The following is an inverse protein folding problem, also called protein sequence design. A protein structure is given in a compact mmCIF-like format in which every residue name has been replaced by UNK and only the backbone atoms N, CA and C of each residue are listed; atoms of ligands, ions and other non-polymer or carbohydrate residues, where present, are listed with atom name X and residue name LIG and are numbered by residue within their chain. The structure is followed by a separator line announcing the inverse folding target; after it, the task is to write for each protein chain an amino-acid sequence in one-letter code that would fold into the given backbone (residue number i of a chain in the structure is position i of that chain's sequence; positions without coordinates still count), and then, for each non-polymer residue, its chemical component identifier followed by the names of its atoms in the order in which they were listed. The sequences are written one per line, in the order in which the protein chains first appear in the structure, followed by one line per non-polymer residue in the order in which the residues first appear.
data_IF_699630280335
#
_entry.id   IF_699630280335
#
_cell.length_a   1.000
_cell.length_b   1.000
_cell.length_c   1.000
_cell.angle_alpha   90.00
_cell.angle_beta   90.00
_cell.angle_gamma   90.00
#
_symmetry.space_group_name_H-M   'P 1'
#
loop_
_entity.id
_entity.type
_entity.pdbx_description
1 polymer ?
#
# COMPACT_ATOMS: atom_id res chain seq x y z
N UNK A 1 17.23 -23.58 23.77
CA UNK A 1 17.50 -22.14 23.68
C UNK A 1 18.06 -21.32 23.40
N UNK A 2 17.77 -20.54 22.29
CA UNK A 2 18.36 -19.59 21.78
C UNK A 2 19.18 -18.21 22.60
N UNK A 3 20.39 -18.16 21.87
CA UNK A 3 21.06 -16.98 22.69
C UNK A 3 20.24 -15.70 22.11
N UNK A 4 20.87 -14.42 23.05
CA UNK A 4 20.14 -13.11 23.42
C UNK A 4 20.34 -12.41 21.88
N UNK A 5 21.84 -13.18 21.14
CA UNK A 5 21.86 -12.20 19.84
C UNK A 5 21.14 -12.62 18.73
N UNK A 6 21.16 -14.52 18.88
CA UNK A 6 19.57 -14.99 18.05
C UNK A 6 18.56 -14.17 18.46
N UNK A 7 18.03 -14.17 19.19
CA UNK A 7 17.01 -13.61 19.60
C UNK A 7 16.74 -12.06 19.07
N UNK A 8 18.19 -11.06 19.35
CA UNK A 8 18.18 -9.77 18.63
C UNK A 8 18.12 -9.98 16.63
N UNK A 9 18.97 -10.60 16.15
CA UNK A 9 18.82 -11.01 14.74
C UNK A 9 17.23 -11.08 14.44
N UNK A 10 16.47 -12.02 14.92
CA UNK A 10 15.22 -12.59 15.02
C UNK A 10 14.45 -11.67 14.85
N UNK A 11 14.70 -10.56 16.23
CA UNK A 11 13.57 -9.29 16.19
C UNK A 11 13.58 -8.09 15.21
N UNK A 12 15.57 -8.15 14.43
CA UNK A 12 15.47 -6.98 13.46
C UNK A 12 15.09 -7.73 12.39
N UNK A 13 15.62 -9.16 12.30
CA UNK A 13 14.59 -9.42 11.23
C UNK A 13 13.03 -9.63 11.03
N UNK A 14 12.06 -9.93 12.04
CA UNK A 14 10.70 -9.85 12.21
C UNK A 14 10.03 -8.22 11.85
N UNK A 15 10.81 -7.46 12.66
CA UNK A 15 10.64 -5.77 12.24
C UNK A 15 10.91 -5.47 10.68
N UNK A 16 12.34 -5.79 10.30
CA UNK A 16 12.32 -5.56 8.60
C UNK A 16 11.16 -6.02 7.68
N UNK A 17 10.88 -7.32 8.28
CA UNK A 17 9.81 -8.21 7.43
C UNK A 17 8.40 -7.73 7.42
N UNK A 18 8.20 -7.46 8.94
CA UNK A 18 6.87 -6.70 9.01
C UNK A 18 6.71 -5.19 8.31
N UNK A 19 7.56 -4.79 8.01
CA UNK A 19 8.34 -3.17 7.27
C UNK A 19 8.45 -3.07 5.62
N UNK A 20 8.77 -4.36 5.39
CA UNK A 20 8.54 -5.33 3.79
C UNK A 20 7.57 -5.81 3.24
N UNK A 21 6.48 -6.25 4.18
CA UNK A 21 5.39 -6.74 4.15
C UNK A 21 4.27 -5.53 4.15
N UNK A 22 4.09 -4.46 4.94
CA UNK A 22 4.02 -3.25 5.07
C UNK A 22 3.87 -2.73 3.26
N UNK A 23 5.40 -2.09 3.20
CA UNK A 23 6.13 -1.80 1.86
C UNK A 23 5.01 -2.70 0.97
N UNK A 24 5.35 -3.94 0.95
CA UNK A 24 4.21 -4.91 -0.23
C UNK A 24 2.65 -4.54 -0.27
N UNK A 25 2.01 -4.43 0.68
CA UNK A 25 0.48 -4.53 1.14
C UNK A 25 0.44 -2.35 0.24
N UNK A 26 1.20 -1.83 0.28
CA UNK A 26 1.18 -0.69 0.06
C UNK A 26 1.50 -0.32 -2.13
N UNK A 27 1.50 -1.52 -2.42
CA UNK A 27 2.37 -1.71 -3.85
C UNK A 27 3.89 -1.56 -4.34
N UNK A 28 4.58 -1.52 -3.29
CA UNK A 28 6.02 -1.42 -3.74
C UNK A 28 6.37 -2.81 -3.66
N UNK A 29 7.14 -2.85 -4.85
CA UNK A 29 8.19 -3.84 -5.39
C UNK A 29 9.58 -4.18 -4.17
N UNK A 30 9.49 -5.35 -4.13
CA UNK A 30 10.57 -5.99 -3.01
C UNK A 30 11.85 -5.03 -3.14
N UNK A 31 12.25 -5.01 -4.20
CA UNK A 31 13.45 -3.90 -4.85
C UNK A 31 13.27 -2.60 -4.05
N UNK A 32 12.79 -2.16 -4.25
CA UNK A 32 12.03 -0.62 -3.90
C UNK A 32 11.92 -0.64 -2.12
N UNK A 33 11.17 -1.38 -1.55
CA UNK A 33 10.95 -1.86 0.07
C UNK A 33 12.34 -2.34 0.32
N UNK A 34 13.59 -2.61 -0.01
CA UNK A 34 14.53 -2.96 0.57
C UNK A 34 15.35 -1.75 0.42
N UNK A 35 15.48 -0.69 -0.63
CA UNK A 35 16.11 0.62 -0.92
C UNK A 35 15.74 1.36 0.12
N UNK A 36 14.47 1.36 0.67
CA UNK A 36 13.97 2.30 1.24
C UNK A 36 14.41 1.73 2.76
N UNK A 37 14.72 0.79 3.14
CA UNK A 37 15.27 0.18 4.61
C UNK A 37 16.57 0.32 4.31
N UNK A 38 17.20 0.02 3.18
CA UNK A 38 18.43 0.29 3.57
C UNK A 38 19.34 1.76 3.41
N UNK A 39 18.46 2.88 3.61
CA UNK A 39 19.23 4.30 3.21
C UNK A 39 20.01 4.24 2.05
N UNK A 40 20.66 5.67 1.60
CA UNK A 40 21.30 5.95 1.06
C UNK A 40 23.02 5.32 1.61
N UNK A 41 23.36 4.49 1.09
CA UNK A 41 24.92 3.42 1.61
C UNK A 41 25.66 4.49 1.32
N UNK A 42 26.00 5.19 2.33
CA UNK A 42 27.58 6.00 1.99
C UNK A 42 28.74 4.73 2.01
N UNK A 43 29.49 5.41 0.37
CA UNK A 43 30.28 4.30 -0.40
C UNK A 43 31.71 4.38 1.06
N UNK A 44 32.42 3.28 1.29
CA UNK A 44 33.53 3.13 2.29
C UNK A 44 34.49 4.32 1.51
N UNK A 45 35.07 4.59 2.40
CA UNK A 45 35.95 5.76 2.31
C UNK A 45 37.38 4.75 2.59
N UNK A 46 37.77 4.86 0.87
CA UNK A 46 39.15 4.65 0.45
C UNK A 46 40.24 5.76 1.29
N UNK A 47 41.04 5.02 2.08
CA UNK A 47 41.98 5.62 2.93
C UNK A 47 42.71 6.18 1.79
N UNK A 48 43.22 7.33 1.46
CA UNK A 48 44.36 7.92 0.20
C UNK A 48 44.82 9.19 0.96
N UNK A 49 45.28 9.74 1.75
CA UNK A 49 45.70 11.04 1.80
C UNK A 49 46.84 11.38 1.25
N UNK A 50 46.33 13.25 0.36
CA UNK A 50 47.03 13.80 -0.36
C UNK A 50 47.04 15.32 0.02
N UNK A 51 47.44 16.14 0.26
CA UNK A 51 47.52 17.58 0.53
C UNK A 51 46.40 18.33 -0.81
N UNK A 52 45.93 19.03 0.03
CA UNK A 52 45.21 20.37 -1.01
C UNK A 52 45.70 21.54 -0.33
N UNK A 53 46.64 22.25 -0.81
CA UNK A 53 47.05 23.40 -0.93
C UNK A 53 46.43 24.37 -1.70
N UNK A 54 46.11 25.08 -0.72
CA UNK A 54 44.83 26.48 -1.36
C UNK A 54 45.76 27.69 -2.21
N UNK A 55 45.72 27.13 -3.32
CA UNK A 55 46.02 28.21 -4.38
C UNK A 55 45.99 27.70 -5.80
N UNK A 56 44.83 27.75 -6.37
CA UNK A 56 45.23 28.02 -7.99
C UNK A 56 44.02 28.43 -8.22
N UNK A 57 43.37 30.05 -8.26
CA UNK A 57 42.63 30.86 -9.37
C UNK A 57 42.31 30.05 -10.44
N UNK A 58 41.32 30.17 -11.18
CA UNK A 58 40.04 30.49 -12.11
C UNK A 58 40.68 30.92 -13.30
N UNK A 59 40.00 31.48 -14.46
CA UNK A 59 39.33 29.95 -15.49
C UNK A 59 39.18 29.87 -16.87
N UNK A 60 38.63 29.17 -18.16
CA UNK A 60 37.75 29.36 -18.91
C UNK A 60 37.62 28.25 -19.65
N UNK A 61 35.92 28.68 -19.60
CA UNK A 61 35.17 27.54 -20.58
C UNK A 61 34.76 26.17 -20.45
N UNK A 62 33.25 25.58 -20.56
CA UNK A 62 32.50 26.25 -20.86
C UNK A 62 31.26 25.02 -20.79
N UNK A 63 30.09 25.16 -19.61
CA UNK A 63 29.05 24.98 -20.27
C UNK A 63 28.24 25.51 -19.73
N UNK A 64 27.35 26.42 -20.67
CA UNK A 64 25.89 27.33 -20.29
C UNK A 64 24.68 26.28 -20.42
N UNK A 65 23.95 26.73 -19.46
CA UNK A 65 22.15 26.06 -19.84
C UNK A 65 21.95 25.31 -19.06
N UNK A 66 21.78 25.30 -17.50
CA UNK A 66 20.55 25.20 -16.88
C UNK A 66 20.52 25.16 -15.34
N UNK A 67 21.42 25.98 -14.89
CA UNK A 67 21.39 26.72 -12.92
C UNK A 67 21.13 27.74 -13.25
N UNK A 68 20.21 28.20 -14.18
CA UNK A 68 19.91 30.15 -13.86
C UNK A 68 18.12 29.58 -13.62
N UNK A 69 17.46 28.82 -13.31
CA UNK A 69 16.30 28.98 -12.68
C UNK A 69 15.49 28.90 -11.18
N UNK A 70 16.64 28.37 -10.19
CA UNK A 70 16.17 27.77 -9.15
C UNK A 70 16.95 28.86 -8.02
N UNK A 71 17.20 30.21 -8.28
CA UNK A 71 18.05 31.15 -7.39
C UNK A 71 16.37 32.45 -6.87
N UNK A 72 15.87 32.26 -7.72
CA UNK A 72 14.85 33.36 -7.86
C UNK A 72 13.35 32.97 -6.74
N UNK A 73 13.37 31.90 -5.95
CA UNK A 73 11.98 31.37 -5.76
C UNK A 73 12.36 31.72 -3.99
N UNK A 74 13.82 31.30 -3.86
CA UNK A 74 13.99 31.50 -2.16
C UNK A 74 14.02 32.74 -1.47
N UNK A 75 13.80 34.03 -2.16
CA UNK A 75 13.60 35.25 -1.91
C UNK A 75 12.39 36.23 -1.65
N UNK A 76 11.27 35.35 -1.61
CA UNK A 76 9.73 35.71 -1.78
C UNK A 76 9.10 35.12 -0.71
N UNK A 77 9.38 34.11 0.01
CA UNK A 77 8.87 33.57 1.29
C UNK A 77 9.34 34.18 2.87
N UNK A 78 10.43 34.85 2.55
CA UNK A 78 10.82 35.71 4.08
C UNK A 78 10.44 36.86 4.05
N UNK A 79 9.96 37.59 3.25
CA UNK A 79 9.38 38.66 3.52
C UNK A 79 7.57 39.13 3.23
N UNK A 80 7.00 38.14 3.44
CA UNK A 80 5.54 37.84 3.77
C UNK A 80 4.95 37.54 5.50
N UNK A 81 6.10 37.41 6.24
CA UNK A 81 5.80 37.35 7.61
C UNK A 81 5.03 38.58 8.79
N UNK A 82 5.41 39.96 7.69
CA UNK A 82 4.62 41.21 8.82
C UNK A 82 3.74 41.82 8.12
N UNK A 83 2.91 41.01 7.42
CA UNK A 83 1.50 41.82 6.68
C UNK A 83 0.49 41.22 7.21
N UNK A 84 -0.07 41.54 7.96
CA UNK A 84 -1.84 40.25 8.48
C UNK A 84 -2.72 40.91 6.70
N UNK A 85 -3.42 40.17 6.91
CA UNK A 85 -4.90 40.02 6.15
C UNK A 85 -5.68 39.48 6.85
N UNK A 86 -6.78 39.62 7.63
CA UNK A 86 -7.70 39.21 7.75
C UNK A 86 -8.78 38.85 6.52
N UNK A 87 -8.76 37.31 5.94
CA UNK A 87 -10.08 37.27 5.13
C UNK A 87 -10.42 35.51 5.72
N UNK A 88 -11.41 35.48 6.41
CA UNK A 88 -12.79 34.97 6.75
C UNK A 88 -12.56 34.24 5.23
N UNK A 89 -12.23 32.35 5.26
CA UNK A 89 -12.79 31.61 4.22
C UNK A 89 -13.27 30.54 4.96
N UNK A 90 -14.75 30.83 5.15
CA UNK A 90 -14.88 29.35 5.62
C UNK A 90 -14.96 27.98 4.43
N UNK A 91 -13.82 27.51 4.86
CA UNK A 91 -13.61 26.45 3.75
C UNK A 91 -12.83 25.46 5.02
N UNK A 92 -13.93 24.62 5.40
CA UNK A 92 -13.24 23.19 6.13
C UNK A 92 -12.06 22.70 5.06
N UNK A 93 -11.10 22.11 5.33
CA UNK A 93 -10.41 21.39 4.78
C UNK A 93 -11.08 20.31 4.81
N UNK A 94 -11.82 19.75 3.92
CA UNK A 94 -12.37 18.33 4.30
C UNK A 94 -10.86 16.99 3.98
N UNK A 95 -10.45 16.97 4.66
CA UNK A 95 -8.96 16.66 4.76
C UNK A 95 -9.84 14.51 4.32
N UNK A 96 -9.20 13.73 3.37
CA UNK A 96 -9.71 12.80 3.50
C UNK A 96 -9.91 11.70 4.16
N UNK A 97 -9.76 11.83 5.27
CA UNK A 97 -10.53 11.30 6.40
C UNK A 97 -11.88 11.08 6.28
N UNK A 98 -12.39 12.47 5.81
CA UNK A 98 -13.78 12.71 5.74
C UNK A 98 -14.41 11.74 5.12
N UNK A 99 -14.68 11.83 4.08
CA UNK A 99 -14.66 10.55 2.71
C UNK A 99 -14.86 9.30 3.04
N UNK A 100 -14.07 8.84 4.18
CA UNK A 100 -13.96 7.49 4.57
C UNK A 100 -15.42 7.14 5.61
N UNK A 101 -15.71 8.25 6.19
CA UNK A 101 -17.03 8.27 6.76
C UNK A 101 -18.43 7.62 6.34
N UNK A 102 -18.37 8.08 4.90
CA UNK A 102 -19.49 7.58 4.23
C UNK A 102 -19.53 6.19 3.10
N UNK A 103 -18.19 5.49 3.35
CA UNK A 103 -18.18 4.08 2.76
C UNK A 103 -18.66 2.73 3.58
N UNK A 104 -19.19 2.60 3.14
CA UNK A 104 -19.64 0.75 3.19
C UNK A 104 -18.48 0.04 4.14
N UNK A 105 -18.49 -0.40 5.27
CA UNK A 105 -17.66 -0.95 6.41
C UNK A 105 -17.60 -2.52 6.31
N UNK A 106 -16.84 -3.26 5.84
CA UNK A 106 -16.63 -4.49 5.33
C UNK A 106 -16.72 -5.30 7.06
N UNK A 107 -16.14 -4.64 8.13
CA UNK A 107 -16.16 -5.09 9.41
C UNK A 107 -17.64 -5.48 9.86
N UNK A 108 -18.06 -4.64 9.44
CA UNK A 108 -20.16 -5.02 9.72
C UNK A 108 -20.68 -5.09 9.05
N UNK A 109 -20.47 -5.41 7.58
CA UNK A 109 -21.41 -5.44 6.46
C UNK A 109 -21.10 -7.09 5.94
N UNK A 110 -20.14 -7.78 6.34
CA UNK A 110 -20.28 -9.08 5.95
C UNK A 110 -20.32 -9.89 7.07
N UNK A 111 -21.54 -10.55 7.18
CA UNK A 111 -21.86 -11.46 8.35
C UNK A 111 -21.26 -13.23 8.57
N UNK A 112 -20.89 -13.58 9.56
CA UNK A 112 -20.02 -14.63 10.09
C UNK A 112 -20.47 -15.34 9.46
N UNK A 113 -21.77 -16.01 9.14
CA UNK A 113 -22.59 -17.39 8.19
C UNK A 113 -21.29 -17.11 6.73
N UNK A 114 -21.23 -15.78 6.39
CA UNK A 114 -20.46 -15.94 4.32
C UNK A 114 -19.26 -16.10 5.19
N UNK A 115 -18.58 -15.54 6.03
CA UNK A 115 -17.12 -15.69 6.43
C UNK A 115 -16.99 -17.49 7.10
N UNK A 116 -17.61 -17.87 7.70
CA UNK A 116 -17.46 -19.26 7.74
C UNK A 116 -17.92 -20.19 6.16
N UNK A 117 -18.93 -20.06 5.36
CA UNK A 117 -18.72 -20.73 4.46
C UNK A 117 -17.66 -20.00 3.46
N UNK A 118 -16.96 -18.88 3.87
CA UNK A 118 -15.60 -19.02 2.81
C UNK A 118 -14.57 -19.69 3.64
N UNK A 119 -14.61 -20.22 4.83
CA UNK A 119 -13.26 -20.71 5.71
C UNK A 119 -12.69 -20.16 6.20
N UNK A 120 -12.78 -18.70 6.75
CA UNK A 120 -12.47 -18.10 7.57
C UNK A 120 -13.17 -17.82 9.09
N UNK A 121 -12.43 -17.56 9.84
CA UNK A 121 -12.63 -17.31 11.51
C UNK A 121 -12.78 -15.71 11.35
N UNK A 122 -14.25 -15.90 11.81
CA UNK A 122 -14.85 -14.34 12.08
C UNK A 122 -14.07 -14.03 13.13
N UNK A 123 -14.30 -14.51 14.20
CA UNK A 123 -13.00 -14.20 15.82
C UNK A 123 -11.75 -13.25 15.27
N UNK A 124 -10.75 -13.81 14.08
CA UNK A 124 -10.03 -13.52 13.50
C UNK A 124 -9.92 -12.11 12.95
N UNK A 125 -10.92 -11.20 13.18
CA UNK A 125 -11.42 -9.96 12.33
C UNK A 125 -10.30 -8.85 12.60
N UNK A 126 -9.85 -8.45 11.83
CA UNK A 126 -9.13 -7.22 11.89
C UNK A 126 -9.64 -6.16 10.87
N UNK A 127 -9.12 -4.69 11.75
CA UNK A 127 -9.68 -3.28 10.82
C UNK A 127 -8.36 -2.80 10.90
N UNK A 128 -8.56 -2.60 9.74
CA UNK A 128 -7.18 -1.16 9.05
C UNK A 128 -6.18 -2.67 8.83
N UNK A 129 -5.01 -2.30 8.31
CA UNK A 129 -3.66 -2.81 8.30
C UNK A 129 -3.31 -2.79 9.64
N UNK A 130 -2.88 -4.09 10.28
CA UNK A 130 -2.32 -3.96 12.00
C UNK A 130 -2.90 -3.11 12.38
N UNK A 131 -4.45 -3.31 11.96
CA UNK A 131 -5.05 -2.41 13.21
C UNK A 131 -5.06 -0.36 13.06
N UNK A 132 -4.41 -0.29 11.79
CA UNK A 132 -4.73 0.80 11.77
C UNK A 132 -5.02 1.28 10.19
N UNK A 133 -6.28 2.37 10.53
CA UNK A 133 -7.13 2.92 9.47
C UNK A 133 -6.09 3.70 8.22
N UNK A 134 -6.73 2.94 6.82
CA UNK A 134 -5.90 4.05 6.04
C UNK A 134 -7.01 4.86 5.07
N UNK A 135 -6.02 6.38 5.47
CA UNK A 135 -7.23 7.57 4.87
C UNK A 135 -7.89 6.56 3.40
N UNK A 136 -9.08 7.24 3.11
CA UNK A 136 -9.84 7.00 1.95
C UNK A 136 -10.51 5.59 1.65
N UNK A 137 -10.20 4.64 2.82
CA UNK A 137 -10.50 3.22 3.03
C UNK A 137 -11.14 2.61 3.86
N UNK A 138 -11.78 1.97 3.98
CA UNK A 138 -12.37 0.99 5.07
C UNK A 138 -11.94 -0.65 4.46
N UNK A 139 -11.23 -0.97 5.81
CA UNK A 139 -10.52 -2.40 5.42
C UNK A 139 -10.79 -3.44 6.52
N UNK A 140 -11.34 -4.49 6.29
CA UNK A 140 -11.22 -5.66 7.48
C UNK A 140 -10.84 -7.45 6.99
N UNK A 141 -10.04 -7.65 7.43
CA UNK A 141 -9.06 -8.64 7.54
C UNK A 141 -10.18 -9.69 8.28
N UNK A 142 -10.05 -11.46 7.68
CA UNK A 142 -9.92 -12.60 8.57
C UNK A 142 -8.82 -13.95 8.38
N UNK A 143 -8.88 -14.22 8.74
CA UNK A 143 -7.80 -15.43 9.20
C UNK A 143 -8.59 -16.79 8.71
N UNK A 144 -8.08 -17.51 7.82
CA UNK A 144 -8.24 -19.12 7.61
C UNK A 144 -7.56 -19.85 7.70
N UNK A 145 -7.36 -21.28 7.35
CA UNK A 145 -6.15 -22.36 7.87
C UNK A 145 -5.39 -21.97 6.55
N UNK A 146 -5.84 -22.48 5.62
CA UNK A 146 -5.17 -22.37 3.99
C UNK A 146 -4.91 -20.37 3.53
N UNK A 147 -5.55 -19.66 3.71
CA UNK A 147 -5.24 -18.36 3.33
C UNK A 147 -6.31 -17.41 4.21
N UNK A 148 -6.14 -16.04 3.67
CA UNK A 148 -6.69 -14.98 4.54
C UNK A 148 -7.33 -14.09 3.71
N UNK A 149 -8.29 -13.52 4.18
CA UNK A 149 -8.91 -12.24 3.25
C UNK A 149 -9.09 -11.63 3.75
N UNK A 150 -8.97 -10.37 2.62
CA UNK A 150 -9.32 -8.78 3.29
C UNK A 150 -10.59 -8.25 1.92
N UNK A 151 -11.32 -7.69 2.81
CA UNK A 151 -12.70 -6.89 1.87
C UNK A 151 -11.76 -5.22 2.33
N UNK A 152 -12.29 -4.45 1.39
CA UNK A 152 -11.65 -3.00 1.12
C UNK A 152 -13.73 -2.51 0.41
N UNK A 153 -13.40 -1.22 1.07
CA UNK A 153 -13.94 0.04 0.49
C UNK A 153 -13.13 1.23 0.48
N UNK A 154 -13.76 1.66 -0.69
CA UNK A 154 -13.00 3.25 -1.55
C UNK A 154 -13.80 3.81 -2.17
N UNK A 155 -14.00 5.47 -2.06
CA UNK A 155 -14.88 6.23 -3.40
C UNK A 155 -13.60 6.07 -4.73
N UNK A 156 -12.88 5.55 -5.00
CA UNK A 156 -11.70 4.81 -6.30
C UNK A 156 -12.63 4.26 -7.36
N UNK A 157 -12.44 4.81 -8.15
CA UNK A 157 -12.92 3.69 -9.36
C UNK A 157 -12.22 2.52 -10.12
N UNK A 158 -12.68 1.61 -10.76
CA UNK A 158 -12.10 0.53 -11.16
C UNK A 158 -10.92 0.81 -11.89
N UNK A 159 -11.16 2.12 -13.10
CA UNK A 159 -9.94 2.35 -14.04
C UNK A 159 -8.82 2.94 -13.36
N UNK A 160 -9.03 3.08 -11.73
CA UNK A 160 -7.87 3.49 -10.92
C UNK A 160 -6.95 2.60 -10.79
N UNK A 161 -7.48 1.21 -10.58
CA UNK A 161 -6.99 0.16 -10.32
C UNK A 161 -6.38 -0.28 -11.34
N UNK A 162 -6.92 -0.42 -12.51
CA UNK A 162 -6.29 -0.81 -14.04
C UNK A 162 -5.21 0.06 -14.17
N UNK A 163 -4.79 1.64 -14.34
CA UNK A 163 -4.06 2.22 -14.48
C UNK A 163 -2.88 2.06 -13.29
N UNK A 164 -3.19 1.87 -11.97
CA UNK A 164 -2.22 1.36 -11.04
C UNK A 164 -1.26 0.26 -11.63
N UNK A 165 0.55 1.02 -11.30
CA UNK A 165 1.63 0.72 -11.67
C UNK A 165 1.71 -0.80 -10.95
N UNK A 166 1.77 -1.66 -11.08
CA UNK A 166 2.08 -3.02 -10.67
C UNK A 166 0.94 -4.40 -10.52
N UNK A 167 -0.35 -3.29 -11.03
CA UNK A 167 -1.66 -4.08 -10.59
C UNK A 167 -1.58 -4.71 -12.26
N UNK A 168 -1.29 -5.84 -12.50
CA UNK A 168 -1.27 -6.88 -14.10
C UNK A 168 -2.36 -7.95 -13.77
N UNK A 169 -2.71 -8.52 -14.58
CA UNK A 169 -3.15 -9.80 -15.08
C UNK A 169 -5.01 -9.96 -15.35
N UNK A 170 -5.29 -8.48 -15.80
CA UNK A 170 -6.52 -7.88 -15.80
C UNK A 170 -7.69 -9.19 -16.57
N UNK A 171 -8.63 -9.44 -16.07
CA UNK A 171 -9.79 -10.47 -16.52
C UNK A 171 -11.03 -9.75 -15.99
N UNK A 172 -11.72 -9.78 -16.86
CA UNK A 172 -13.60 -9.96 -16.55
C UNK A 172 -13.99 -11.06 -15.93
N UNK A 173 -14.29 -11.04 -14.91
CA UNK A 173 -15.34 -12.19 -13.46
C UNK A 173 -16.77 -11.74 -13.29
N UNK A 174 -16.94 -12.94 -13.37
CA UNK A 174 -18.84 -12.56 -12.44
C UNK A 174 -18.44 -13.64 -11.16
N UNK A 175 -19.12 -13.43 -9.95
CA UNK A 175 -18.62 -13.62 -8.86
C UNK A 175 -20.73 -13.65 -8.63
N UNK A 176 -21.50 -14.50 -7.69
CA UNK A 176 -22.59 -14.36 -7.51
C UNK A 176 -23.43 -13.34 -8.33
N UNK A 177 -23.45 -13.55 -9.45
CA UNK A 177 -24.19 -12.77 -10.47
C UNK A 177 -23.55 -11.18 -10.29
N UNK A 178 -22.76 -10.94 -10.14
CA UNK A 178 -22.06 -9.64 -9.87
C UNK A 178 -20.61 -9.61 -11.16
N UNK A 179 -21.03 -8.56 -11.92
CA UNK A 179 -19.54 -8.47 -12.61
C UNK A 179 -18.70 -8.08 -11.79
N UNK A 180 -17.40 -8.17 -11.84
CA UNK A 180 -16.01 -7.28 -11.44
C UNK A 180 -14.82 -7.86 -12.28
N UNK A 181 -14.09 -6.99 -12.25
CA UNK A 181 -12.40 -6.61 -12.27
C UNK A 181 -11.96 -7.38 -11.63
N UNK A 182 -10.90 -8.59 -11.97
CA UNK A 182 -9.54 -9.41 -11.37
C UNK A 182 -8.60 -8.83 -11.51
N UNK A 183 -7.50 -8.85 -11.42
CA UNK A 183 -6.38 -8.80 -11.24
C UNK A 183 -5.20 -9.47 -9.99
N UNK A 184 -3.63 -9.19 -10.44
CA UNK A 184 -2.92 -9.70 -9.31
C UNK A 184 -2.08 -8.25 -9.09
N UNK A 185 -0.85 -8.61 -8.17
CA UNK A 185 -0.09 -7.35 -7.45
C UNK A 185 1.64 -8.01 -8.18
N UNK A 186 2.24 -7.35 -8.79
CA UNK A 186 3.62 -7.80 -9.28
C UNK A 186 4.49 -7.58 -7.76
N UNK A 187 5.33 -8.88 -8.27
CA UNK A 187 6.29 -8.75 -7.32
C UNK A 187 6.21 -10.33 -6.85
N UNK A 188 6.63 -10.41 -5.37
CA UNK A 188 6.50 -12.06 -4.60
C UNK A 188 5.46 -12.78 -4.08
N UNK A 189 4.41 -11.89 -4.24
CA UNK A 189 3.46 -12.21 -3.86
C UNK A 189 2.55 -12.78 -4.44
N UNK A 190 2.61 -12.72 -6.03
CA UNK A 190 2.06 -12.22 -7.31
C UNK A 190 1.28 -13.60 -7.28
N UNK A 191 1.61 -15.26 -6.96
CA UNK A 191 1.35 -16.31 -6.51
C UNK A 191 0.41 -16.62 -5.73
N UNK A 192 0.92 -15.26 -4.68
CA UNK A 192 -0.18 -16.39 -3.67
C UNK A 192 -1.60 -15.57 -3.73
N UNK A 193 -1.13 -14.23 -3.97
CA UNK A 193 -2.63 -12.92 -4.07
C UNK A 193 -3.70 -12.88 -5.35
N UNK A 194 -4.81 -12.73 -4.76
CA UNK A 194 -5.54 -12.07 -6.17
C UNK A 194 -6.57 -11.44 -5.47
N UNK A 195 -7.26 -10.64 -6.36
CA UNK A 195 -8.17 -9.37 -6.04
C UNK A 195 -8.82 -9.20 -7.11
N UNK A 196 -10.26 -9.09 -6.70
CA UNK A 196 -11.28 -8.58 -7.45
C UNK A 196 -11.71 -7.30 -6.91
N UNK A 197 -11.75 -5.91 -7.71
CA UNK A 197 -12.94 -5.30 -7.68
C UNK A 197 -13.71 -5.17 -8.23
N UNK A 198 -14.92 -4.62 -7.06
CA UNK A 198 -16.61 -4.45 -7.61
C UNK A 198 -17.21 -3.66 -7.96
N UNK A 199 -17.71 -2.68 -8.65
CA UNK A 199 -18.37 -1.61 -8.72
C UNK A 199 -19.09 -0.72 -7.90
N UNK A 200 -19.47 -0.55 -7.66
CA UNK A 200 -20.88 0.18 -6.44
C UNK A 200 -20.94 1.82 -6.47
N UNK A 201 -21.98 2.44 -6.21
CA UNK A 201 -22.53 3.54 -6.43
C UNK A 201 -21.74 4.71 -5.50
N UNK A 202 -20.85 4.07 -4.23
CA UNK A 202 -20.17 4.89 -3.67
C UNK A 202 -18.19 4.80 -4.27
N UNK A 203 -18.08 3.84 -5.27
CA UNK A 203 -16.76 3.46 -5.53
C UNK A 203 -17.02 2.27 -6.03
N UNK A 204 -15.45 1.63 -5.58
CA UNK A 204 -15.42 -0.15 -5.40
C UNK A 204 -15.38 -0.97 -4.02
N UNK A 205 -15.59 -2.03 -3.68
CA UNK A 205 -15.58 -3.02 -2.73
C UNK A 205 -14.73 -4.06 -3.69
N UNK A 206 -13.38 -3.88 -2.61
CA UNK A 206 -12.62 -4.99 -3.25
C UNK A 206 -12.50 -6.27 -2.41
N UNK A 207 -12.52 -7.01 -2.62
CA UNK A 207 -12.19 -8.81 -2.21
C UNK A 207 -10.90 -9.37 -2.79
N UNK A 208 -9.84 -9.54 -1.55
CA UNK A 208 -8.76 -9.85 -1.59
C UNK A 208 -8.17 -11.25 -1.20
N UNK A 209 -8.04 -12.08 -2.05
CA UNK A 209 -7.25 -13.51 -1.14
C UNK A 209 -5.84 -13.63 -1.37
N UNK A 210 -5.14 -14.17 0.26
CA UNK A 210 -3.77 -14.12 0.38
C UNK A 210 -3.59 -15.51 0.92
N UNK A 211 -2.65 -16.51 -0.23
CA UNK A 211 -2.25 -17.52 0.51
C UNK A 211 -1.35 -17.77 1.47
N UNK A 212 -1.52 -18.82 2.19
CA UNK A 212 -0.28 -19.35 3.12
C UNK A 212 0.93 -19.66 2.35
N UNK A 213 2.36 -18.77 2.64
CA UNK A 213 3.02 -18.99 2.06
C UNK A 213 3.78 -20.38 2.25
N UNK A 214 3.68 -20.62 3.84
CA UNK A 214 4.12 -21.85 4.07
C UNK A 214 3.84 -22.93 4.12
N UNK A 215 2.52 -23.14 2.88
CA UNK A 215 1.80 -24.54 2.13
C UNK A 215 3.15 -25.07 1.00
N UNK A 216 3.36 -26.21 1.65
CA UNK A 216 4.33 -26.59 0.25
C UNK A 216 3.40 -27.11 -1.44
N UNK A 217 1.89 -27.11 -1.35
CA UNK A 217 1.19 -26.48 -2.61
C UNK A 217 -0.31 -25.50 -2.16
N UNK A 218 0.37 -24.48 -2.19
CA UNK A 218 -1.00 -23.52 -1.83
C UNK A 218 -2.04 -23.25 -3.17
N UNK A 219 -3.21 -23.32 -2.46
CA UNK A 219 -3.97 -23.30 -3.47
C UNK A 219 -4.09 -22.01 -4.46
N UNK A 220 -4.66 -22.42 -5.92
CA UNK A 220 -4.26 -20.91 -6.85
C UNK A 220 -5.55 -19.68 -6.39
N UNK A 221 -4.81 -18.96 -5.77
CA UNK A 221 -5.61 -17.86 -5.35
C UNK A 221 -6.63 -17.09 -6.05
N UNK A 222 -6.83 -17.06 -7.07
CA UNK A 222 -8.13 -16.70 -8.22
C UNK A 222 -8.98 -17.66 -8.40
N UNK A 223 -8.75 -19.02 -8.42
CA UNK A 223 -9.79 -20.08 -8.38
C UNK A 223 -10.32 -20.03 -6.48
N UNK A 224 -9.89 -20.13 -5.63
CA UNK A 224 -9.84 -19.78 -4.23
C UNK A 224 -10.96 -18.63 -4.01
N UNK A 225 -10.34 -17.63 -4.62
CA UNK A 225 -11.28 -15.96 -4.50
C UNK A 225 -12.64 -16.46 -5.82
N UNK A 226 -12.47 -17.05 -6.59
CA UNK A 226 -13.83 -17.04 -6.89
C UNK A 226 -15.04 -17.59 -6.61
N UNK A 227 -14.56 -19.09 -5.92
CA UNK A 227 -15.18 -19.85 -4.73
C UNK A 227 -15.65 -19.46 -3.84
N UNK A 228 -15.05 -18.76 -3.21
CA UNK A 228 -15.41 -18.29 -1.72
C UNK A 228 -16.02 -16.29 -1.93
N UNK A 229 -16.71 -16.09 -3.11
CA UNK A 229 -16.80 -15.37 -3.47
C UNK A 229 -18.01 -14.89 -3.39
N UNK A 230 -18.53 -16.46 -3.72
CA UNK A 230 -19.88 -16.90 -4.06
C UNK A 230 -20.58 -16.71 -2.75
N UNK A 231 -19.98 -16.71 -1.53
CA UNK A 231 -20.58 -16.82 0.08
C UNK A 231 -20.03 -15.00 0.37
N UNK A 232 -19.47 -14.50 -0.20
CA UNK A 232 -18.96 -13.18 0.24
C UNK A 232 -19.78 -12.18 -0.48
N UNK A 233 -19.41 -11.94 -1.85
CA UNK A 233 -20.03 -10.75 -2.85
C UNK A 233 -21.39 -10.49 -2.33
N UNK A 234 -22.21 -11.57 -2.13
CA UNK A 234 -24.00 -11.08 -1.88
C UNK A 234 -23.84 -9.88 -0.62
N UNK A 235 -22.97 -9.88 0.21
CA UNK A 235 -23.10 -8.90 1.33
C UNK A 235 -22.68 -7.59 0.55
N UNK A 236 -22.01 -7.47 -0.44
CA UNK A 236 -21.41 -6.17 -0.78
C UNK A 236 -22.66 -5.41 -1.16
N UNK A 237 -22.80 -3.86 -0.94
CA UNK A 237 -23.27 -2.74 -1.21
C UNK A 237 -23.13 -2.67 -3.00
N UNK A 238 -24.58 -2.59 -3.42
CA UNK A 238 -24.68 -2.05 -5.08
C UNK A 238 -24.22 -0.92 -5.47
#
# INVERSE_FOLDING_TARGET
MLTPDQLADRAGSWERWTAVLAAIVHGWDVDEAVRFLAGPTAEPRGTGARHIVQTDLCPAGDVGESVRRYVAAAAICAALAAAGCSSTTEGTPTTTADKAADLWDPCTGIPDIALRAANVDPASKESGVGGIQQSGWKICGWRGSEYSITAYSTARSVDEFEHKPGNVDFTDVTIAGRSGRQFRVEGASKQLDCNVVFPTQQGVVQLQVLGRASLDNPPEPCGVLARIGESIVPSFPK
#
